data_IF_889194873458
#
_entry.id   IF_889194873458
#
_cell.length_a   1.000
_cell.length_b   1.000
_cell.length_c   1.000
_cell.angle_alpha   90.00
_cell.angle_beta   90.00
_cell.angle_gamma   90.00
#
_symmetry.space_group_name_H-M   'P 1'
#
loop_
_entity.id
_entity.type
_entity.pdbx_description
1 polymer ?
#
# COMPACT_ATOMS: atom_id res chain seq x y z
N UNK A 1 -22.86 17.69 25.74
CA UNK A 1 -21.91 18.34 24.47
C UNK A 1 -20.41 18.09 24.83
N UNK A 2 -20.17 17.89 23.38
CA UNK A 2 -18.50 17.78 23.27
C UNK A 2 -17.91 16.45 23.37
N UNK A 3 -17.57 15.33 23.03
CA UNK A 3 -16.86 13.83 23.07
C UNK A 3 -15.53 14.25 22.11
N UNK A 4 -14.69 15.06 22.43
CA UNK A 4 -13.57 14.90 21.50
C UNK A 4 -12.08 14.53 22.32
N UNK A 5 -11.95 12.93 22.22
CA UNK A 5 -11.08 12.75 22.41
C UNK A 5 -10.03 12.22 21.13
N UNK A 6 -9.13 13.54 20.33
CA UNK A 6 -7.83 13.54 19.84
C UNK A 6 -6.98 12.78 20.55
N UNK A 7 -5.73 11.95 20.07
CA UNK A 7 -5.03 11.43 20.72
C UNK A 7 -3.46 11.70 19.32
N UNK A 8 -2.81 12.48 20.73
CA UNK A 8 -1.68 13.27 20.34
C UNK A 8 -0.42 12.24 19.62
N UNK A 9 0.43 12.48 18.72
CA UNK A 9 1.67 12.19 18.24
C UNK A 9 2.99 13.32 18.87
N UNK A 10 3.47 12.73 19.59
CA UNK A 10 4.72 13.46 20.13
C UNK A 10 5.26 13.86 18.47
N UNK A 11 5.19 14.97 17.94
CA UNK A 11 6.08 15.38 16.34
C UNK A 11 4.88 15.86 15.53
N UNK A 12 3.99 16.93 15.81
CA UNK A 12 3.03 18.03 14.76
C UNK A 12 2.49 16.80 13.94
N UNK A 13 0.95 16.40 14.05
CA UNK A 13 -0.02 16.20 13.19
C UNK A 13 -1.26 16.29 13.95
N UNK A 14 -1.60 17.79 13.92
CA UNK A 14 -3.26 18.02 13.94
C UNK A 14 -4.08 17.76 12.85
N UNK A 15 -4.86 16.46 13.38
CA UNK A 15 -5.68 16.36 12.33
C UNK A 15 -7.00 17.45 12.28
N UNK A 16 -6.44 18.65 11.50
CA UNK A 16 -7.53 19.43 11.17
C UNK A 16 -7.07 20.65 9.88
N UNK A 17 -5.66 20.42 10.12
CA UNK A 17 -4.94 21.15 8.68
C UNK A 17 -4.12 20.52 8.11
N UNK A 18 -3.38 20.18 6.80
CA UNK A 18 -2.68 19.75 5.87
C UNK A 18 -1.16 19.93 6.39
N UNK A 19 -0.75 18.85 6.82
CA UNK A 19 0.85 18.55 7.50
C UNK A 19 1.37 17.80 6.31
N UNK A 20 2.28 18.54 5.87
CA UNK A 20 3.39 17.49 5.00
C UNK A 20 4.05 16.19 6.19
N UNK A 21 3.97 15.22 5.54
CA UNK A 21 4.19 13.77 6.65
C UNK A 21 6.15 13.68 6.59
N UNK A 22 6.54 13.55 7.70
CA UNK A 22 7.88 12.92 7.78
C UNK A 22 7.38 11.33 8.35
N UNK A 23 8.52 10.51 7.45
CA UNK A 23 8.10 9.15 7.68
C UNK A 23 7.47 7.90 8.70
N UNK A 24 6.20 7.61 7.85
CA UNK A 24 4.82 6.81 7.91
C UNK A 24 5.78 5.52 9.21
N UNK A 25 5.84 6.02 10.22
CA UNK A 25 5.76 5.08 11.30
C UNK A 25 4.42 5.17 12.16
N UNK A 26 3.76 3.34 10.92
CA UNK A 26 2.78 3.14 11.58
C UNK A 26 2.71 2.73 13.00
N UNK A 27 1.60 2.93 13.97
CA UNK A 27 1.70 2.86 15.29
C UNK A 27 1.77 1.18 15.59
N UNK A 28 2.87 1.00 16.50
CA UNK A 28 2.92 -0.74 16.30
C UNK A 28 1.83 -1.22 17.60
N UNK A 29 1.21 -0.24 18.09
CA UNK A 29 0.17 -0.86 19.57
C UNK A 29 -1.52 -0.61 19.80
N UNK A 30 -1.56 0.47 18.42
CA UNK A 30 -3.31 0.85 18.32
C UNK A 30 -3.93 -0.56 17.77
N UNK A 31 -4.84 -0.65 18.51
CA UNK A 31 -5.50 -1.58 18.01
C UNK A 31 -7.26 -1.31 17.59
N UNK A 32 -7.49 -0.89 16.63
CA UNK A 32 -9.04 0.09 16.77
C UNK A 32 -10.31 -1.36 16.99
N UNK A 33 -10.91 -0.63 17.47
CA UNK A 33 -12.11 -1.86 18.16
C UNK A 33 -12.65 -2.16 16.38
N UNK A 34 -13.54 -3.40 16.38
CA UNK A 34 -14.23 -3.83 15.37
C UNK A 34 -15.37 -2.57 14.60
N UNK A 35 -15.46 -1.68 15.29
CA UNK A 35 -16.49 -0.59 14.90
C UNK A 35 -15.64 0.83 14.80
N UNK A 36 -14.32 1.27 14.70
CA UNK A 36 -13.86 2.02 14.67
C UNK A 36 -12.41 2.35 13.47
N UNK A 37 -12.87 2.93 11.99
CA UNK A 37 -11.92 2.89 11.17
C UNK A 37 -10.45 4.00 11.29
N UNK A 38 -9.30 3.59 11.17
CA UNK A 38 -8.00 4.55 11.41
C UNK A 38 -8.29 5.06 9.75
N UNK A 39 -8.22 6.34 9.96
CA UNK A 39 -8.10 6.65 8.64
C UNK A 39 -6.88 8.12 8.55
N UNK A 40 -5.69 7.40 7.19
CA UNK A 40 -4.49 7.86 7.02
C UNK A 40 -4.96 9.27 5.78
N UNK A 41 -4.91 10.38 5.63
CA UNK A 41 -4.57 11.03 4.61
C UNK A 41 -3.09 11.18 4.29
N UNK A 42 -2.48 10.75 3.08
CA UNK A 42 -1.38 10.87 2.75
C UNK A 42 -1.03 11.74 1.70
N UNK A 43 -0.38 13.09 2.14
CA UNK A 43 -0.41 14.38 0.91
C UNK A 43 0.78 13.84 0.37
N UNK A 44 0.47 14.84 -1.19
CA UNK A 44 1.65 14.22 -2.15
C UNK A 44 3.02 14.53 -2.02
N UNK A 45 3.87 13.67 -2.46
CA UNK A 45 5.29 13.50 -2.16
C UNK A 45 5.72 12.41 -2.24
N UNK A 46 7.00 12.13 -2.54
CA UNK A 46 7.59 10.65 -2.25
C UNK A 46 8.00 10.09 -0.90
N UNK A 47 7.73 8.85 -0.58
CA UNK A 47 7.98 8.69 0.51
C UNK A 47 9.08 7.27 0.58
N UNK A 48 9.93 7.12 1.16
CA UNK A 48 11.13 6.02 1.01
C UNK A 48 10.98 5.43 1.89
N UNK A 49 10.77 4.49 2.45
CA UNK A 49 9.98 3.97 3.57
C UNK A 49 9.18 2.23 3.09
N UNK A 50 9.74 1.29 4.09
CA UNK A 50 9.58 -0.14 3.90
C UNK A 50 7.64 -0.17 4.31
N UNK A 51 7.18 -0.24 4.23
CA UNK A 51 5.55 0.03 4.98
C UNK A 51 5.03 -1.51 5.11
N UNK A 52 4.69 -1.59 6.39
CA UNK A 52 3.97 -3.27 6.84
C UNK A 52 2.80 -2.55 7.58
N UNK A 53 1.65 -2.96 7.38
CA UNK A 53 -0.07 -3.12 7.68
C UNK A 53 -0.49 -4.16 8.58
N UNK A 54 -0.29 -4.37 9.64
CA UNK A 54 -0.17 -6.01 9.97
C UNK A 54 -1.70 -6.37 10.49
N UNK A 55 -1.21 -7.63 10.79
CA UNK A 55 -2.94 -8.38 10.59
C UNK A 55 -3.98 -8.17 11.84
N UNK A 56 -3.29 -7.71 12.97
CA UNK A 56 -3.96 -6.94 13.79
C UNK A 56 -4.08 -5.30 14.07
N UNK A 57 -3.91 -4.93 12.76
CA UNK A 57 -4.81 -3.75 12.43
C UNK A 57 -5.60 -3.00 11.15
N UNK A 58 -6.78 -4.25 11.74
CA UNK A 58 -7.90 -3.49 11.28
C UNK A 58 -8.69 -2.24 10.73
N UNK A 59 -9.52 -2.35 10.23
CA UNK A 59 -9.80 -1.09 8.90
C UNK A 59 -9.39 0.35 8.90
N UNK A 60 -8.38 -0.47 8.43
CA UNK A 60 -6.91 0.99 8.15
C UNK A 60 -7.28 1.42 7.36
N UNK A 61 -7.41 2.58 6.67
CA UNK A 61 -8.03 3.41 5.17
C UNK A 61 -6.79 4.30 5.02
N UNK A 62 -6.04 4.39 3.50
CA UNK A 62 -5.07 4.97 3.00
C UNK A 62 -5.39 5.98 1.84
N UNK A 63 -5.33 7.08 2.02
CA UNK A 63 -6.13 7.98 0.68
C UNK A 63 -5.28 9.23 0.80
N UNK A 64 -4.89 9.15 -0.44
CA UNK A 64 -4.39 10.89 -1.17
C UNK A 64 -5.30 11.90 -1.76
N UNK A 65 -4.27 12.57 -2.65
CA UNK A 65 -5.61 13.27 -3.17
C UNK A 65 -5.38 12.79 -5.26
N UNK A 66 -6.44 12.46 -5.41
CA UNK A 66 -5.85 11.92 -7.17
C UNK A 66 -5.56 13.04 -8.21
N UNK A 67 -5.50 14.07 -8.13
CA UNK A 67 -4.64 14.95 -8.71
C UNK A 67 -3.24 15.00 -8.54
N UNK A 68 -2.87 14.66 -7.20
CA UNK A 68 -1.59 14.51 -6.43
C UNK A 68 -1.27 13.33 -5.75
N UNK A 69 -1.44 11.87 -6.34
CA UNK A 69 -1.03 10.76 -5.73
C UNK A 69 0.09 10.78 -5.13
N UNK A 70 -0.14 10.84 -3.14
CA UNK A 70 1.73 10.09 -3.02
C UNK A 70 2.18 8.78 -3.23
N UNK A 71 3.87 9.06 -4.13
CA UNK A 71 4.53 7.52 -3.66
C UNK A 71 5.24 6.95 -3.11
N UNK A 72 4.37 6.04 -2.47
CA UNK A 72 4.98 5.08 -1.54
C UNK A 72 6.17 4.17 -2.21
N UNK A 73 7.64 4.66 -2.04
CA UNK A 73 8.80 3.72 -2.68
C UNK A 73 9.53 3.18 -1.81
N UNK A 74 10.04 1.89 -1.57
CA UNK A 74 11.43 1.37 -1.38
C UNK A 74 12.06 0.45 -2.23
N UNK A 75 13.53 0.39 -1.96
CA UNK A 75 14.38 -0.59 -2.52
C UNK A 75 14.46 -1.79 -1.74
N UNK A 76 13.99 -2.97 -2.02
CA UNK A 76 13.97 -4.30 -1.67
C UNK A 76 13.69 -5.17 -2.77
N UNK A 77 14.64 -6.13 -2.54
CA UNK A 77 15.01 -7.40 -3.69
C UNK A 77 14.84 -8.74 -2.62
N UNK A 78 14.43 -9.56 -3.87
CA UNK A 78 14.51 -11.00 -2.94
C UNK A 78 15.55 -11.89 -2.31
N UNK A 79 16.83 -10.96 -3.23
CA UNK A 79 17.84 -11.77 -2.38
C UNK A 79 18.10 -10.90 -1.06
N UNK A 80 17.72 -10.14 -0.69
CA UNK A 80 18.24 -9.28 0.93
C UNK A 80 16.88 -10.13 1.54
N UNK A 81 15.52 -10.06 1.04
CA UNK A 81 13.82 -10.06 1.98
C UNK A 81 13.85 -11.30 1.67
N UNK A 82 14.01 -12.02 0.50
CA UNK A 82 12.25 -12.86 -0.11
C UNK A 82 11.67 -12.46 -1.03
N UNK A 83 11.14 -13.17 -1.74
CA UNK A 83 10.67 -12.59 -2.54
C UNK A 83 8.98 -11.75 -2.17
N UNK A 84 8.75 -12.51 -1.41
CA UNK A 84 7.32 -12.11 -0.77
C UNK A 84 7.78 -10.54 0.10
N UNK A 85 8.77 -10.84 1.00
CA UNK A 85 8.96 -10.13 1.51
C UNK A 85 9.54 -8.89 1.05
N UNK A 86 9.91 -8.58 -0.57
CA UNK A 86 10.73 -7.52 -0.96
C UNK A 86 9.89 -6.66 -1.23
N UNK A 87 8.41 -6.32 -1.16
CA UNK A 87 7.56 -5.93 -0.88
C UNK A 87 7.67 -4.37 -0.18
N UNK A 88 7.76 -3.04 -1.25
CA UNK A 88 7.05 -1.78 -0.19
C UNK A 88 6.36 -1.56 0.49
N UNK A 89 5.11 -2.17 -0.01
CA UNK A 89 4.10 -2.36 0.97
C UNK A 89 3.80 -4.19 1.67
N UNK A 90 3.40 -3.93 2.56
CA UNK A 90 2.87 -5.29 3.01
C UNK A 90 1.58 -4.94 3.74
N UNK A 91 0.39 -5.70 3.38
CA UNK A 91 -0.58 -5.82 4.22
C UNK A 91 -1.44 -7.14 4.08
N UNK A 92 -1.42 -7.42 5.51
CA UNK A 92 -1.58 -8.20 6.34
C UNK A 92 -3.08 -8.12 6.86
N UNK A 93 -3.13 -6.76 7.41
CA UNK A 93 -4.64 -6.38 7.72
C UNK A 93 -5.95 -6.55 7.11
N UNK A 94 -7.28 -7.16 7.82
CA UNK A 94 -8.45 -7.42 7.39
C UNK A 94 -8.92 -5.82 7.27
N UNK A 95 -9.83 -5.81 6.19
CA UNK A 95 -10.70 -4.32 5.84
C UNK A 95 -9.98 -3.29 5.27
N UNK A 96 -8.76 -3.79 5.12
CA UNK A 96 -7.96 -2.52 4.87
C UNK A 96 -8.57 -1.85 3.36
N UNK A 97 -8.54 -0.31 3.12
CA UNK A 97 -8.97 0.01 1.74
C UNK A 97 -7.63 1.15 1.62
N UNK A 98 -6.99 1.32 0.59
CA UNK A 98 -6.47 2.37 -0.36
C UNK A 98 -7.33 2.89 -1.88
N UNK A 99 -6.84 4.63 -2.02
CA UNK A 99 -7.58 5.24 -2.60
C UNK A 99 -6.17 6.09 -2.91
N UNK A 100 -5.81 6.48 -4.45
CA UNK A 100 -5.35 7.55 -5.05
C UNK A 100 -4.07 7.82 -4.41
N UNK A 101 -3.10 6.42 -4.27
CA UNK A 101 -1.93 5.92 -4.33
C UNK A 101 -0.89 5.52 -5.18
N UNK A 102 0.36 6.00 -5.40
CA UNK A 102 1.54 5.22 -6.29
C UNK A 102 2.63 4.36 -5.41
N UNK A 103 2.41 3.31 -5.59
CA UNK A 103 3.22 2.30 -4.80
C UNK A 103 4.41 1.83 -5.94
N UNK A 104 5.58 2.04 -5.52
CA UNK A 104 6.93 1.59 -6.28
C UNK A 104 7.71 0.90 -5.62
N UNK A 105 8.52 -0.21 -6.17
CA UNK A 105 9.45 -0.62 -6.02
C UNK A 105 10.68 -0.38 -6.92
N UNK A 106 11.70 0.74 -6.51
CA UNK A 106 12.81 1.49 -6.99
C UNK A 106 14.07 0.58 -6.61
N UNK A 107 13.98 -0.56 -6.54
CA UNK A 107 14.70 -1.74 -7.22
C UNK A 107 15.67 -1.63 -8.84
N UNK A 108 16.86 -2.13 -8.96
CA UNK A 108 17.28 -1.62 -10.75
C UNK A 108 16.46 -2.97 -11.17
N UNK A 109 16.58 -2.47 -12.52
CA UNK A 109 15.77 -3.60 -13.54
C UNK A 109 16.95 -4.77 -12.99
N UNK A 110 16.10 -6.37 -13.69
CA UNK A 110 17.05 -7.52 -13.43
C UNK A 110 17.19 -7.36 -14.58
N UNK A 111 18.88 -8.23 -14.55
CA UNK A 111 19.49 -8.46 -15.51
C UNK A 111 19.42 -9.73 -15.64
N UNK A 112 18.70 -10.59 -15.06
CA UNK A 112 18.36 -12.37 -15.60
C UNK A 112 20.11 -12.88 -14.72
N UNK A 113 21.03 -12.44 -14.68
CA UNK A 113 22.53 -12.90 -14.06
C UNK A 113 22.32 -13.06 -12.79
N UNK A 114 22.09 -12.49 -11.58
CA UNK A 114 22.09 -11.81 -10.16
C UNK A 114 20.44 -13.16 -10.16
N UNK A 115 20.58 -13.98 -8.69
CA UNK A 115 19.72 -14.03 -8.22
C UNK A 115 18.64 -13.64 -6.90
N UNK A 116 17.72 -13.57 -6.62
CA UNK A 116 16.73 -13.03 -6.37
C UNK A 116 16.80 -11.29 -6.61
N UNK A 117 16.26 -11.59 -8.07
CA UNK A 117 16.03 -9.89 -8.73
C UNK A 117 14.70 -9.80 -8.66
N UNK A 118 13.76 -10.43 -8.16
CA UNK A 118 12.52 -10.05 -7.65
C UNK A 118 11.70 -8.71 -7.01
N UNK A 119 11.09 -7.76 -6.97
CA UNK A 119 11.06 -6.48 -6.55
C UNK A 119 9.29 -6.27 -6.12
N UNK A 120 8.83 -6.81 -5.21
CA UNK A 120 7.27 -6.31 -5.49
C UNK A 120 7.43 -4.69 -5.07
N UNK A 121 5.80 -4.14 -5.31
CA UNK A 121 5.67 -2.61 -5.49
C UNK A 121 4.98 -3.51 -3.96
N UNK A 122 3.81 -3.98 -4.11
CA UNK A 122 3.00 -4.69 -2.90
C UNK A 122 2.21 -6.36 -3.06
N UNK A 123 2.33 -6.17 -1.37
CA UNK A 123 1.84 -7.37 -1.22
C UNK A 123 0.69 -7.60 -0.31
N UNK A 124 -0.49 -7.96 -0.66
CA UNK A 124 -2.02 -8.06 0.45
C UNK A 124 -2.31 -9.46 0.52
N UNK A 125 -2.57 -9.91 1.80
CA UNK A 125 -2.45 -10.76 2.33
C UNK A 125 -3.50 -11.13 3.47
N UNK A 126 -4.66 -9.83 3.90
CA UNK A 126 -5.96 -9.39 4.69
C UNK A 126 -6.89 -9.79 3.72
N UNK A 127 -8.44 -9.90 4.54
CA UNK A 127 -9.36 -10.33 4.16
C UNK A 127 -10.29 -9.21 3.87
N UNK A 128 -10.66 -8.85 2.45
CA UNK A 128 -11.96 -7.95 2.56
C UNK A 128 -11.38 -7.14 2.23
N UNK A 129 -9.77 -6.92 1.39
CA UNK A 129 -9.32 -5.84 1.16
C UNK A 129 -9.40 -4.94 -0.72
N UNK A 130 -9.76 -3.29 -0.29
CA UNK A 130 -10.45 -2.78 -1.90
C UNK A 130 -8.87 -1.38 -2.26
N UNK A 131 -8.90 -2.11 -3.33
CA UNK A 131 -7.76 -0.68 -4.03
C UNK A 131 -8.52 -0.20 -5.10
N UNK A 132 -8.34 1.52 -4.95
CA UNK A 132 -9.09 2.02 -5.76
C UNK A 132 -8.12 3.26 -6.18
N UNK A 133 -8.17 3.45 -8.00
CA UNK A 133 -7.42 4.49 -8.76
C UNK A 133 -6.29 4.56 -7.99
N UNK A 134 -5.21 2.91 -7.97
CA UNK A 134 -3.96 3.18 -7.46
C UNK A 134 -3.27 2.55 -8.99
N UNK A 135 -1.71 3.12 -8.67
CA UNK A 135 -0.39 2.97 -9.69
C UNK A 135 0.45 1.99 -8.95
N UNK A 136 1.11 0.77 -9.81
CA UNK A 136 1.95 -0.11 -9.02
C UNK A 136 3.16 0.08 -10.31
N UNK A 137 4.34 0.70 -9.58
CA UNK A 137 5.21 0.83 -10.55
C UNK A 137 6.18 0.12 -9.87
N UNK A 138 7.08 -0.70 -10.89
CA UNK A 138 8.44 -1.38 -10.67
C UNK A 138 8.54 -2.34 -11.87
N UNK A 139 9.94 -3.54 -11.48
CA UNK A 139 9.85 -4.38 -12.70
C UNK A 139 9.18 -5.81 -12.59
N UNK A 140 10.18 -6.47 -12.55
CA UNK A 140 9.24 -8.22 -12.75
C UNK A 140 8.60 -8.34 -11.30
N UNK A 141 7.36 -9.15 -11.36
CA UNK A 141 6.55 -9.58 -10.12
C UNK A 141 6.26 -8.20 -9.29
N UNK A 142 4.82 -7.65 -9.72
CA UNK A 142 4.62 -6.33 -9.11
C UNK A 142 3.66 -6.49 -7.97
N UNK A 143 2.71 -7.02 -7.77
CA UNK A 143 1.18 -7.42 -7.39
C UNK A 143 1.54 -9.00 -6.75
N UNK A 144 2.24 -8.96 -5.07
CA UNK A 144 1.52 -10.94 -4.76
C UNK A 144 -0.03 -10.37 -4.13
N UNK A 145 -0.44 -11.04 -4.67
CA UNK A 145 -2.22 -10.98 -4.08
C UNK A 145 -1.87 -12.24 -3.74
N UNK A 146 -1.25 -12.44 -1.93
CA UNK A 146 -1.15 -13.74 -1.61
C UNK A 146 -1.86 -14.71 -1.17
N UNK A 147 -3.90 -13.79 -0.48
CA UNK A 147 -4.49 -14.90 0.30
C UNK A 147 -5.25 -13.72 0.51
N UNK A 148 -6.67 -14.20 0.61
CA UNK A 148 -7.91 -13.99 1.04
C UNK A 148 -8.68 -13.00 -0.10
N UNK A 149 -9.44 -12.02 -0.08
CA UNK A 149 -10.51 -11.98 -0.89
C UNK A 149 -10.33 -10.40 -1.40
N UNK A 150 -10.02 -9.91 -2.66
CA UNK A 150 -9.81 -8.40 -2.48
C UNK A 150 -10.70 -7.75 -3.80
N UNK A 151 -10.27 -6.51 -3.90
CA UNK A 151 -11.16 -6.07 -4.73
C UNK A 151 -10.14 -4.53 -5.28
N UNK A 152 -9.92 -4.74 -6.96
CA UNK A 152 -9.07 -3.85 -7.22
C UNK A 152 -9.67 -3.15 -8.75
N UNK A 153 -9.74 -1.80 -8.45
CA UNK A 153 -10.70 -0.83 -9.37
C UNK A 153 -9.64 0.05 -9.92
N UNK A 154 -9.68 0.96 -10.98
CA UNK A 154 -9.27 1.87 -11.76
C UNK A 154 -7.79 1.77 -11.60
N UNK A 155 -6.74 0.80 -11.78
CA UNK A 155 -5.62 0.73 -11.22
C UNK A 155 -4.82 0.45 -12.94
N UNK A 156 -3.44 1.11 -12.76
CA UNK A 156 -2.21 1.35 -13.31
C UNK A 156 -1.72 0.36 -13.29
N UNK A 157 -0.53 -0.48 -13.28
CA UNK A 157 0.26 -1.38 -14.04
C UNK A 157 1.32 -0.88 -15.11
N UNK A 158 2.41 -0.41 -14.72
CA UNK A 158 3.19 -0.28 -15.77
C UNK A 158 4.31 -1.41 -16.06
N UNK A 159 4.51 -1.26 -17.38
CA UNK A 159 4.66 -2.92 -18.31
C UNK A 159 3.79 -4.31 -18.06
N UNK A 160 4.32 -5.19 -18.99
CA UNK A 160 3.31 -5.69 -19.55
C UNK A 160 3.24 -7.56 -19.10
N UNK A 161 4.37 -7.67 -18.13
CA UNK A 161 4.99 -9.31 -18.17
C UNK A 161 4.77 -9.44 -16.44
N UNK A 162 4.06 -10.63 -16.48
CA UNK A 162 4.01 -11.14 -14.77
C UNK A 162 3.82 -10.43 -13.96
N UNK A 163 2.50 -9.30 -13.73
CA UNK A 163 2.41 -8.76 -13.24
C UNK A 163 1.58 -8.94 -11.95
N UNK A 164 0.86 -10.30 -11.63
CA UNK A 164 0.19 -10.69 -10.35
C UNK A 164 0.30 -11.80 -10.28
N UNK A 165 0.46 -12.53 -9.07
CA UNK A 165 0.41 -13.64 -8.05
C UNK A 165 0.01 -14.12 -7.04
N UNK A 166 -0.02 -15.10 -6.58
CA UNK A 166 -0.65 -15.71 -5.49
C UNK A 166 -1.70 -16.92 -5.03
N UNK A 167 -1.97 -16.71 -4.10
CA UNK A 167 -3.70 -17.78 -3.90
C UNK A 167 -4.77 -16.73 -3.54
N UNK A 168 -4.72 -15.30 -3.72
CA UNK A 168 -6.19 -14.94 -3.61
C UNK A 168 -7.20 -15.02 -4.35
N UNK A 169 -8.40 -14.49 -3.52
CA UNK A 169 -9.45 -14.15 -4.86
C UNK A 169 -10.01 -12.88 -5.05
N UNK A 170 -9.40 -12.59 -6.68
CA UNK A 170 -9.74 -10.81 -6.49
C UNK A 170 -10.56 -10.85 -7.66
N UNK A 171 -11.33 -9.90 -7.57
CA UNK A 171 -12.52 -8.99 -8.68
C UNK A 171 -11.65 -8.13 -8.59
N UNK A 172 -11.49 -7.82 -10.15
CA UNK A 172 -10.88 -6.65 -10.85
C UNK A 172 -11.43 -5.86 -11.86
N UNK A 173 -11.93 -4.64 -11.73
CA UNK A 173 -12.56 -4.01 -12.41
C UNK A 173 -11.79 -2.58 -12.95
N UNK A 174 -11.58 -2.92 -14.51
CA UNK A 174 -10.84 -1.90 -15.18
C UNK A 174 -11.76 -1.10 -15.70
N UNK A 175 -12.44 0.14 -15.73
CA UNK A 175 -12.81 1.20 -16.47
C UNK A 175 -12.15 1.16 -17.92
N UNK A 176 -13.24 1.35 -18.70
CA UNK A 176 -13.01 1.40 -20.36
C UNK A 176 -11.87 3.03 -20.30
N UNK A 177 -10.94 3.16 -21.14
CA UNK A 177 -10.45 4.42 -21.18
C UNK A 177 -11.39 5.67 -22.08
N UNK A 178 -12.36 6.32 -20.81
CA UNK A 178 -13.18 7.04 -21.77
C UNK A 178 -13.86 7.13 -22.68
N UNK A 179 -15.12 6.51 -22.60
CA UNK A 179 -16.52 6.66 -23.22
C UNK A 179 -16.37 8.40 -23.06
#
# INVERSE_FOLDING_TARGET
>A
MKMLDTLYFRGFCEVSRVCHIHPCQLMPDYRPSLTKSVIVYIGGGEYNEKITILQNKLFVIFYGSPTNMPTLTFVGTAQKYGTVNSATVIVESDYFVAANLIIKNSSSKPNGKRVGEQALALRVSGNKLALFNYRLIGFQDKLCDDRGNHFFKDFFIEDTVDFIFGSGKSLCLVMPPNL
#
